data_IF_062321223710
#
_entry.id   IF_062321223710
#
_cell.length_a   1.000
_cell.length_b   1.000
_cell.length_c   1.000
_cell.angle_alpha   90.00
_cell.angle_beta   90.00
_cell.angle_gamma   90.00
#
_symmetry.space_group_name_H-M   'P 1'
#
loop_
_entity.id
_entity.type
_entity.pdbx_description
1 polymer ?
#
# COMPACT_ATOMS: atom_id res chain seq x y z
N UNK A 1 -11.43 11.07 17.45
CA UNK A 1 -11.38 9.59 16.95
C UNK A 1 -11.27 9.29 17.89
N UNK A 2 -12.02 7.86 18.50
CA UNK A 2 -11.91 6.86 18.87
C UNK A 2 -10.45 5.85 18.83
N UNK A 3 -8.89 5.54 18.86
CA UNK A 3 -8.13 5.22 18.25
C UNK A 3 -8.32 3.29 18.26
N UNK A 4 -8.07 2.93 17.10
CA UNK A 4 -8.25 1.56 16.83
C UNK A 4 -6.53 0.64 17.25
N UNK A 5 -6.69 -0.75 17.08
CA UNK A 5 -5.33 -1.52 17.09
C UNK A 5 -5.34 -2.37 16.09
N UNK A 6 -4.72 -2.31 15.52
CA UNK A 6 -4.51 -3.44 14.26
C UNK A 6 -3.79 -4.53 14.99
N UNK A 7 -4.25 -6.33 14.23
CA UNK A 7 -3.72 -7.23 14.53
C UNK A 7 -3.33 -7.98 14.11
N UNK A 8 -2.60 -8.33 13.36
CA UNK A 8 -2.33 -9.53 12.33
C UNK A 8 -1.09 -10.51 12.99
N UNK A 9 -2.00 -11.38 11.83
CA UNK A 9 -2.16 -12.82 12.36
C UNK A 9 -1.27 -13.34 10.75
N UNK A 10 0.25 -13.74 10.75
CA UNK A 10 0.57 -14.58 9.42
C UNK A 10 1.66 -15.46 10.10
N UNK A 11 1.56 -16.29 9.18
CA UNK A 11 2.48 -17.67 9.10
C UNK A 11 1.39 -19.04 8.17
N UNK A 12 1.84 -20.51 8.42
CA UNK A 12 1.12 -21.51 7.87
C UNK A 12 0.52 -22.55 9.09
N UNK A 13 -0.35 -22.51 8.85
CA UNK A 13 -1.86 -23.55 9.31
C UNK A 13 -0.86 -24.62 9.41
N UNK A 14 -1.58 -25.65 10.58
CA UNK A 14 -0.58 -26.98 10.49
C UNK A 14 -1.25 -27.74 8.91
N UNK A 15 -2.66 -27.89 8.85
CA UNK A 15 -3.11 -28.53 7.61
C UNK A 15 -2.66 -27.33 5.80
N UNK A 16 -1.69 -26.18 6.40
CA UNK A 16 -2.12 -25.64 5.07
C UNK A 16 -0.27 -25.53 4.79
N UNK A 17 -0.38 -26.12 3.30
CA UNK A 17 0.65 -26.03 2.81
C UNK A 17 1.59 -24.53 2.56
N UNK A 18 0.34 -23.15 2.11
CA UNK A 18 1.01 -22.07 1.71
C UNK A 18 0.88 -21.25 2.93
N UNK A 19 1.26 -20.09 2.80
CA UNK A 19 1.01 -19.30 4.11
C UNK A 19 0.09 -18.04 3.85
N UNK A 20 -0.76 -17.77 5.02
CA UNK A 20 -2.10 -16.63 4.76
C UNK A 20 -1.70 -15.64 6.18
N UNK A 21 -2.26 -14.63 5.23
CA UNK A 21 -1.98 -13.25 6.77
C UNK A 21 -3.87 -13.19 6.81
N UNK A 22 -4.29 -13.10 7.92
CA UNK A 22 -4.85 -12.99 8.63
C UNK A 22 -5.13 -11.06 9.96
N UNK A 23 -5.79 -10.21 8.92
CA UNK A 23 -6.05 -9.10 9.63
C UNK A 23 -6.87 -8.86 10.31
N UNK A 24 -7.27 -7.90 11.74
CA UNK A 24 -8.42 -7.40 12.25
C UNK A 24 -8.36 -5.79 12.61
N UNK A 25 -9.34 -4.82 12.95
CA UNK A 25 -9.13 -3.90 13.38
C UNK A 25 -10.18 -4.09 14.66
N UNK A 26 -9.69 -3.50 15.76
CA UNK A 26 -10.41 -3.66 17.28
C UNK A 26 -10.54 -1.76 17.92
N UNK A 27 -11.52 -1.97 18.56
CA UNK A 27 -11.36 -0.69 19.00
C UNK A 27 -12.12 -0.57 20.34
N UNK A 28 -12.91 -1.59 21.24
CA UNK A 28 -12.70 -1.99 22.58
C UNK A 28 -13.59 -3.70 22.39
N UNK A 29 -14.41 -3.68 23.58
CA UNK A 29 -15.60 -4.24 24.17
C UNK A 29 -17.24 -4.26 24.27
N UNK A 30 -18.20 -4.75 23.82
CA UNK A 30 -19.25 -4.47 23.90
C UNK A 30 -20.35 -5.32 23.95
N UNK A 31 -20.59 -5.20 25.30
CA UNK A 31 -21.48 -6.34 25.78
C UNK A 31 -20.63 -7.76 26.19
N UNK A 32 -20.00 -7.61 26.61
CA UNK A 32 -18.67 -8.80 26.96
C UNK A 32 -18.15 -9.43 25.51
N UNK A 33 -18.50 -8.93 23.83
CA UNK A 33 -17.98 -9.16 23.13
C UNK A 33 -16.90 -8.32 22.39
N UNK A 34 -15.83 -8.46 22.02
CA UNK A 34 -14.52 -8.16 21.22
C UNK A 34 -15.44 -7.34 19.91
N UNK A 35 -15.21 -5.99 19.79
CA UNK A 35 -15.93 -5.02 18.42
C UNK A 35 -14.62 -5.13 17.36
N UNK A 36 -14.67 -6.31 16.33
CA UNK A 36 -13.40 -6.04 15.84
C UNK A 36 -14.26 -5.96 14.05
N UNK A 37 -13.31 -5.14 12.90
CA UNK A 37 -13.90 -5.71 12.00
C UNK A 37 -12.42 -6.25 11.20
N UNK A 38 -12.67 -7.08 9.87
CA UNK A 38 -11.42 -7.81 9.38
C UNK A 38 -11.13 -6.92 8.41
N UNK A 39 -9.44 -7.03 8.00
CA UNK A 39 -8.96 -5.43 7.28
C UNK A 39 -8.56 -6.10 6.29
N UNK A 40 -7.93 -7.27 6.23
CA UNK A 40 -7.72 -8.56 5.25
C UNK A 40 -7.48 -9.99 5.72
N UNK A 41 -7.55 -10.82 4.56
CA UNK A 41 -7.99 -11.68 4.68
C UNK A 41 -6.87 -12.26 2.86
N UNK A 42 -5.66 -13.21 3.18
CA UNK A 42 -4.93 -13.30 2.30
C UNK A 42 -4.60 -14.65 2.49
N UNK A 43 -4.96 -15.35 1.19
CA UNK A 43 -4.28 -16.70 1.36
C UNK A 43 -3.25 -16.72 0.30
N UNK A 44 -2.16 -17.33 0.22
CA UNK A 44 -1.19 -17.83 -1.27
C UNK A 44 -1.79 -18.93 -1.63
N UNK A 45 -1.56 -18.96 -2.72
CA UNK A 45 -2.25 -20.32 -3.23
C UNK A 45 -1.51 -20.54 -4.57
N UNK A 46 -1.25 -21.62 -5.62
CA UNK A 46 -0.95 -21.63 -6.55
C UNK A 46 -1.24 -20.77 -7.86
N UNK A 47 -2.51 -20.36 -7.83
CA UNK A 47 -3.13 -19.04 -8.65
C UNK A 47 -2.85 -17.72 -7.66
N UNK A 48 -2.75 -17.80 -6.79
CA UNK A 48 -2.11 -16.20 -5.76
C UNK A 48 -0.82 -16.58 -5.10
N UNK A 49 0.24 -16.23 -5.85
CA UNK A 49 1.90 -16.78 -5.05
C UNK A 49 2.87 -16.07 -4.71
N UNK A 50 2.01 -14.82 -4.75
CA UNK A 50 2.81 -13.68 -3.87
C UNK A 50 2.03 -12.67 -3.31
N UNK A 51 2.48 -11.81 -2.12
CA UNK A 51 1.46 -10.52 -1.75
C UNK A 51 2.61 -9.44 -1.07
N UNK A 52 2.08 -8.49 -1.31
CA UNK A 52 3.31 -7.25 -0.27
C UNK A 52 2.18 -6.34 0.34
N UNK A 53 1.94 -6.49 1.32
CA UNK A 53 0.72 -6.16 2.66
C UNK A 53 1.60 -4.83 3.17
N UNK A 54 1.43 -3.90 3.13
CA UNK A 54 1.91 -2.75 4.05
C UNK A 54 0.61 -2.77 5.43
N UNK A 55 1.32 -2.67 6.54
CA UNK A 55 0.45 -2.12 7.73
C UNK A 55 0.62 -0.46 8.15
N UNK A 56 2.13 0.15 8.17
CA UNK A 56 2.34 1.02 8.50
C UNK A 56 1.97 2.28 6.62
N UNK A 57 2.85 3.25 6.85
CA UNK A 57 2.93 4.21 5.75
C UNK A 57 2.75 3.44 4.67
N UNK A 58 1.84 3.79 3.62
CA UNK A 58 1.68 3.10 2.75
C UNK A 58 2.65 3.81 1.09
N UNK A 59 2.98 4.84 1.56
CA UNK A 59 3.09 5.32 0.12
C UNK A 59 4.81 5.32 -0.63
N UNK A 60 5.29 5.01 -0.28
CA UNK A 60 6.98 4.14 -0.69
C UNK A 60 6.76 3.18 -1.24
N UNK A 61 5.89 2.55 -0.55
CA UNK A 61 5.39 0.72 -0.81
C UNK A 61 4.68 1.01 -1.97
N UNK A 62 3.36 1.70 -1.99
CA UNK A 62 2.55 1.91 -3.29
C UNK A 62 3.21 2.46 -4.54
N UNK A 63 4.27 3.62 -4.33
CA UNK A 63 5.06 3.82 -5.67
C UNK A 63 5.96 2.68 -5.99
N UNK A 64 6.51 2.01 -4.70
CA UNK A 64 7.64 1.00 -5.57
C UNK A 64 6.85 0.09 -6.27
N UNK A 65 5.70 -0.59 -6.22
CA UNK A 65 5.19 -1.87 -6.54
C UNK A 65 4.46 -1.15 -7.91
N UNK A 66 3.51 0.11 -7.78
CA UNK A 66 3.02 1.12 -9.31
C UNK A 66 3.32 1.44 -9.92
N UNK A 67 4.47 1.91 -9.18
CA UNK A 67 5.57 2.91 -10.18
C UNK A 67 4.75 4.49 -9.98
N UNK A 68 4.26 4.62 -9.49
CA UNK A 68 3.94 6.16 -9.42
C UNK A 68 3.44 6.43 -8.13
N UNK A 69 3.63 7.63 -7.44
CA UNK A 69 3.18 7.76 -5.99
C UNK A 69 1.85 8.26 -6.34
N UNK A 70 0.96 7.69 -4.91
CA UNK A 70 -0.33 7.72 -5.32
C UNK A 70 -0.90 9.61 -5.06
N UNK A 71 -0.18 10.56 -4.46
CA UNK A 71 -0.59 11.29 -3.90
C UNK A 71 -0.55 12.49 -5.79
N UNK A 72 1.25 12.30 -6.53
CA UNK A 72 0.82 12.28 -7.80
C UNK A 72 0.13 12.22 -8.61
N UNK A 73 -0.18 11.38 -8.65
CA UNK A 73 -1.65 10.24 -9.46
C UNK A 73 -2.89 10.93 -8.91
N UNK A 74 -2.97 11.38 -8.20
CA UNK A 74 -4.11 11.90 -7.46
C UNK A 74 -4.40 13.53 -7.89
N UNK A 75 -3.34 13.76 -7.67
CA UNK A 75 -3.14 15.84 -8.38
C UNK A 75 -3.03 15.34 -9.94
N UNK A 76 -2.18 14.62 -10.77
CA UNK A 76 -2.54 14.59 -12.32
C UNK A 76 -3.87 14.01 -12.60
N UNK A 77 -4.88 13.44 -11.82
CA UNK A 77 -6.33 13.32 -12.42
C UNK A 77 -7.05 14.43 -11.88
N UNK A 78 -6.89 14.87 -10.66
CA UNK A 78 -8.26 16.10 -10.59
C UNK A 78 -7.68 17.30 -11.16
N UNK A 79 -6.36 17.80 -11.61
CA UNK A 79 -5.93 18.68 -12.94
C UNK A 79 -6.74 18.17 -13.97
N UNK A 80 -6.39 16.91 -14.26
CA UNK A 80 -7.03 16.93 -15.63
C UNK A 80 -8.75 16.95 -16.02
N UNK A 81 -8.95 16.37 -14.74
CA UNK A 81 -10.48 16.38 -14.35
C UNK A 81 -10.87 17.60 -14.55
N UNK A 82 -10.58 18.86 -13.96
CA UNK A 82 -10.74 20.06 -13.80
C UNK A 82 -10.39 20.77 -15.33
N UNK A 83 -9.38 20.58 -15.80
CA UNK A 83 -9.33 20.99 -17.29
C UNK A 83 -10.10 21.10 -18.05
N UNK A 84 -10.44 19.08 -18.02
CA UNK A 84 -11.70 18.82 -18.92
C UNK A 84 -12.81 19.74 -19.06
N UNK A 85 -12.84 19.70 -17.42
CA UNK A 85 -14.51 20.57 -17.05
C UNK A 85 -14.53 22.04 -18.05
N UNK A 86 -13.41 22.46 -17.50
CA UNK A 86 -13.06 24.07 -17.94
C UNK A 86 -12.89 24.21 -19.51
N UNK A 87 -12.73 23.24 -20.26
CA UNK A 87 -12.57 23.22 -22.06
C UNK A 87 -13.98 23.16 -22.13
N UNK A 88 -14.78 22.46 -21.37
CA UNK A 88 -16.48 21.44 -21.78
C UNK A 88 -16.91 22.72 -21.67
N UNK A 89 -16.86 24.16 -20.44
CA UNK A 89 -17.89 25.16 -20.35
C UNK A 89 -16.91 25.87 -21.79
N UNK A 90 -15.56 26.09 -21.74
CA UNK A 90 -15.32 27.10 -22.95
C UNK A 90 -16.37 26.39 -24.73
N UNK A 91 -16.29 25.14 -24.45
CA UNK A 91 -16.52 24.42 -26.00
C UNK A 91 -17.92 25.04 -25.74
N UNK A 92 -19.19 25.37 -24.99
CA UNK A 92 -20.33 25.20 -24.47
C UNK A 92 -20.25 26.67 -24.95
N UNK A 93 -19.66 27.80 -24.43
CA UNK A 93 -19.68 29.09 -24.46
C UNK A 93 -19.86 29.32 -26.37
N UNK A 94 -18.85 28.82 -26.47
CA UNK A 94 -18.46 29.23 -28.24
C UNK A 94 -19.72 28.43 -28.98
N UNK A 95 -20.64 27.31 -28.74
CA UNK A 95 -21.77 26.89 -28.91
C UNK A 95 -22.88 28.28 -28.84
N UNK A 96 -22.98 28.84 -27.88
CA UNK A 96 -24.34 29.61 -27.74
C UNK A 96 -23.71 30.63 -28.49
N UNK A 97 -22.38 31.08 -28.29
CA UNK A 97 -22.07 32.20 -29.52
C UNK A 97 -22.36 32.42 -30.71
N UNK A 98 -22.42 31.16 -31.35
CA UNK A 98 -22.20 31.06 -32.53
C UNK A 98 -23.53 29.65 -33.20
N UNK A 99 -24.38 29.73 -32.84
CA UNK A 99 -25.63 29.13 -32.92
C UNK A 99 -26.85 30.33 -32.90
N UNK A 100 -27.34 30.16 -34.21
CA UNK A 100 -28.53 31.33 -34.31
C UNK A 100 -29.16 30.55 -33.96
N UNK A 101 -30.54 31.17 -32.95
CA UNK A 101 -31.49 30.68 -32.30
C UNK A 101 -31.40 30.31 -30.95
N UNK A 102 -32.61 29.44 -29.90
CA UNK A 102 -32.39 29.47 -28.44
C UNK A 102 -31.81 28.30 -28.43
N UNK A 103 -31.15 27.93 -27.80
CA UNK A 103 -29.73 27.04 -27.12
C UNK A 103 -30.47 26.19 -25.95
N UNK A 104 -30.29 24.96 -26.46
CA UNK A 104 -30.59 24.19 -25.12
C UNK A 104 -30.15 24.18 -23.66
N UNK A 105 -29.96 24.92 -23.23
CA UNK A 105 -28.88 25.15 -21.89
C UNK A 105 -28.68 23.24 -21.55
N UNK A 106 -29.67 22.85 -20.68
CA UNK A 106 -29.87 21.81 -20.04
C UNK A 106 -29.94 20.47 -20.74
N UNK A 107 -29.49 20.50 -22.34
CA UNK A 107 -28.70 19.94 -23.15
C UNK A 107 -27.62 19.90 -23.09
N UNK A 108 -26.77 21.18 -23.20
CA UNK A 108 -25.47 21.12 -23.24
C UNK A 108 -25.00 20.49 -21.62
N UNK A 109 -25.63 21.16 -20.69
CA UNK A 109 -25.19 20.48 -19.34
C UNK A 109 -25.28 18.87 -19.29
N UNK A 110 -25.99 18.15 -20.07
CA UNK A 110 -25.92 16.98 -19.96
C UNK A 110 -25.04 16.29 -20.35
N UNK A 111 -24.82 16.71 -21.96
CA UNK A 111 -23.80 16.40 -23.32
C UNK A 111 -22.55 16.38 -22.27
N UNK A 112 -21.83 17.57 -21.26
CA UNK A 112 -20.92 18.17 -20.36
C UNK A 112 -20.73 17.03 -19.62
N UNK A 113 -21.66 16.77 -18.86
CA UNK A 113 -21.63 15.57 -17.74
C UNK A 113 -21.02 14.40 -18.82
N UNK A 114 -21.91 13.57 -19.37
CA UNK A 114 -21.37 12.57 -20.07
C UNK A 114 -20.66 12.54 -20.99
N UNK A 115 -20.08 13.63 -21.74
CA UNK A 115 -18.92 13.30 -22.24
C UNK A 115 -17.37 13.39 -21.52
N UNK A 116 -17.49 14.29 -20.19
CA UNK A 116 -16.80 14.30 -19.24
C UNK A 116 -16.00 12.81 -18.45
N UNK A 117 -17.30 12.85 -17.94
CA UNK A 117 -17.66 11.12 -17.15
C UNK A 117 -17.22 9.85 -18.31
N UNK A 118 -17.30 9.65 -19.81
CA UNK A 118 -16.90 8.56 -20.86
C UNK A 118 -15.17 8.89 -20.49
N UNK A 119 -14.58 10.01 -21.03
CA UNK A 119 -13.21 10.35 -21.27
C UNK A 119 -12.67 9.64 -20.17
N UNK A 120 -12.56 10.94 -19.03
CA UNK A 120 -12.40 9.98 -17.04
C UNK A 120 -11.88 8.62 -17.38
N UNK A 121 -13.28 8.00 -17.27
CA UNK A 121 -13.44 6.58 -17.30
C UNK A 121 -12.29 5.65 -18.26
N UNK A 122 -12.06 6.37 -19.32
CA UNK A 122 -11.32 5.53 -20.15
C UNK A 122 -9.74 6.12 -20.29
N UNK A 123 -9.81 7.38 -19.86
CA UNK A 123 -8.34 7.69 -19.36
C UNK A 123 -7.78 7.04 -18.14
N UNK A 124 -8.54 7.02 -17.20
CA UNK A 124 -8.45 5.91 -15.79
C UNK A 124 -8.03 4.61 -16.38
N UNK A 125 -8.83 3.87 -16.89
CA UNK A 125 -8.83 2.59 -17.84
C UNK A 125 -7.32 2.42 -18.51
N UNK A 126 -6.57 3.53 -19.44
CA UNK A 126 -5.92 3.27 -19.72
C UNK A 126 -4.41 3.49 -19.32
N UNK A 127 -4.93 4.53 -18.08
CA UNK A 127 -3.62 4.65 -17.30
C UNK A 127 -3.62 3.23 -16.36
N UNK A 128 -4.55 2.93 -16.09
CA UNK A 128 -4.33 1.74 -15.01
C UNK A 128 -3.72 0.81 -15.68
N UNK A 129 -4.16 0.51 -17.13
CA UNK A 129 -3.79 -0.67 -18.21
C UNK A 129 -1.78 -0.45 -18.36
N UNK A 130 -1.86 0.79 -18.62
CA UNK A 130 -0.37 0.98 -18.75
C UNK A 130 -0.03 0.65 -17.39
N UNK A 131 0.06 1.21 -15.95
CA UNK A 131 0.88 0.75 -14.87
C UNK A 131 1.32 -0.58 -14.50
N UNK A 132 -0.41 -1.26 -14.49
CA UNK A 132 -0.47 -2.51 -14.45
C UNK A 132 1.06 -3.61 -14.85
N UNK A 133 0.79 -3.40 -16.74
CA UNK A 133 1.79 -3.64 -17.41
C UNK A 133 2.97 -3.53 -17.53
N UNK A 134 3.76 -2.22 -17.13
CA UNK A 134 4.90 -2.13 -17.17
C UNK A 134 5.38 -1.93 -15.55
N UNK A 135 4.49 -1.62 -14.51
CA UNK A 135 5.23 -1.77 -12.96
C UNK A 135 4.60 -2.79 -12.09
N UNK A 136 3.41 -2.78 -12.46
CA UNK A 136 2.84 -3.81 -11.34
C UNK A 136 3.08 -4.95 -11.63
N UNK A 137 2.59 -5.64 -12.58
CA UNK A 137 2.75 -6.60 -13.00
C UNK A 137 4.26 -7.65 -13.25
N UNK A 138 5.29 -6.39 -13.57
CA UNK A 138 6.90 -7.15 -13.75
C UNK A 138 7.14 -6.94 -12.28
N UNK A 139 6.62 -6.09 -11.04
CA UNK A 139 7.92 -6.26 -10.45
C UNK A 139 6.40 -7.63 -9.29
N UNK A 140 5.55 -7.25 -8.86
CA UNK A 140 5.15 -8.90 -8.46
C UNK A 140 5.74 -10.19 -9.85
N UNK A 141 6.22 -10.47 -10.31
CA UNK A 141 7.00 -11.60 -10.66
C UNK A 141 8.15 -11.30 -10.59
N UNK A 142 8.74 -10.66 -10.40
CA UNK A 142 10.40 -10.41 -9.72
C UNK A 142 9.84 -10.59 -8.39
N UNK A 143 9.26 -10.41 -7.81
CA UNK A 143 9.12 -10.85 -6.28
C UNK A 143 8.79 -12.31 -5.98
N UNK A 144 8.00 -12.76 -7.02
CA UNK A 144 8.23 -14.62 -7.09
C UNK A 144 9.30 -15.44 -6.76
N UNK A 145 10.38 -14.62 -7.20
CA UNK A 145 11.42 -15.54 -7.66
C UNK A 145 12.94 -15.19 -6.78
N UNK A 146 12.55 -14.20 -5.72
CA UNK A 146 13.26 -13.92 -4.74
C UNK A 146 13.06 -15.19 -3.79
N UNK A 147 14.21 -15.62 -3.42
CA UNK A 147 14.43 -16.40 -1.84
C UNK A 147 13.62 -15.69 -0.30
N UNK A 148 13.81 -16.84 0.41
CA UNK A 148 13.42 -15.55 1.69
C UNK A 148 14.36 -14.47 1.80
N UNK A 149 15.38 -14.92 2.21
CA UNK A 149 16.50 -13.63 2.28
C UNK A 149 15.97 -12.33 1.76
N UNK A 150 16.29 -12.93 0.17
CA UNK A 150 15.67 -11.35 -0.55
C UNK A 150 14.41 -11.29 0.05
N UNK A 151 13.50 -11.39 0.49
CA UNK A 151 12.36 -10.97 0.52
C UNK A 151 12.50 -9.93 1.73
N UNK A 152 13.30 -10.68 2.73
CA UNK A 152 13.55 -10.31 4.20
C UNK A 152 14.33 -8.93 4.02
N UNK A 153 15.46 -8.37 3.10
CA UNK A 153 16.51 -7.82 2.65
C UNK A 153 15.07 -6.46 2.20
N UNK A 154 14.44 -7.03 1.46
CA UNK A 154 13.61 -5.99 0.61
C UNK A 154 12.57 -5.50 1.52
N UNK A 155 11.96 -6.29 2.19
CA UNK A 155 11.34 -5.58 3.63
C UNK A 155 12.04 -4.64 4.38
N UNK A 156 13.31 -5.24 4.36
CA UNK A 156 13.86 -3.76 5.34
C UNK A 156 13.81 -2.51 4.42
N UNK A 157 14.37 -2.57 3.07
CA UNK A 157 14.83 -1.91 2.38
C UNK A 157 13.64 -1.14 2.36
N UNK A 158 12.22 -1.63 2.04
CA UNK A 158 11.09 -0.39 2.33
C UNK A 158 11.04 0.21 3.17
N UNK A 159 11.17 -0.16 4.55
CA UNK A 159 10.60 0.41 5.63
C UNK A 159 12.07 0.96 5.74
N UNK A 160 13.15 1.05 5.55
CA UNK A 160 14.51 2.53 5.78
C UNK A 160 13.75 2.94 4.64
N UNK A 161 13.25 3.10 3.26
CA UNK A 161 13.14 4.25 2.17
C UNK A 161 12.03 5.02 2.89
N UNK A 162 10.82 4.09 3.36
CA UNK A 162 10.11 5.01 3.77
C UNK A 162 10.44 5.95 5.37
N UNK A 163 10.95 5.49 6.46
CA UNK A 163 11.83 6.02 7.17
C UNK A 163 12.65 7.38 6.47
N UNK A 164 13.45 7.22 5.91
CA UNK A 164 14.23 8.22 4.49
C UNK A 164 13.34 9.39 4.30
N UNK A 165 12.50 8.76 4.18
CA UNK A 165 11.54 10.14 3.07
C UNK A 165 10.63 10.68 4.30
N UNK A 166 10.43 9.82 5.32
CA UNK A 166 9.87 10.96 6.47
C UNK A 166 10.67 12.03 6.81
N UNK A 167 12.28 11.42 7.01
CA UNK A 167 12.90 12.48 7.76
C UNK A 167 13.60 13.76 6.81
N UNK A 168 13.32 13.67 5.75
CA UNK A 168 13.85 14.78 4.61
C UNK A 168 12.31 15.70 4.71
N UNK A 169 11.10 15.00 4.58
CA UNK A 169 10.19 15.89 4.28
C UNK A 169 9.63 16.22 5.37
N UNK A 170 10.19 16.61 6.71
CA UNK A 170 9.36 17.41 8.02
C UNK A 170 7.81 16.49 8.02
N UNK A 171 7.77 15.59 7.95
CA UNK A 171 6.55 15.11 7.89
C UNK A 171 6.14 14.07 9.15
N UNK A 172 5.27 14.08 10.32
CA UNK A 172 5.16 13.52 11.50
C UNK A 172 6.00 12.01 10.95
N UNK A 173 6.85 11.59 11.79
CA UNK A 173 7.36 10.60 12.17
C UNK A 173 6.47 9.67 13.05
N UNK A 174 5.95 8.70 12.40
CA UNK A 174 5.44 7.14 12.74
C UNK A 174 5.81 5.65 12.90
N UNK A 175 7.09 5.79 12.00
CA UNK A 175 8.10 4.98 11.89
C UNK A 175 9.50 5.14 12.15
N UNK A 176 10.13 4.36 13.17
CA UNK A 176 11.65 5.40 13.02
C UNK A 176 12.34 4.33 13.83
N UNK A 177 13.71 4.09 13.85
CA UNK A 177 14.12 3.47 14.37
C UNK A 177 15.22 2.04 14.08
N UNK A 178 15.44 1.21 15.04
CA UNK A 178 15.94 -0.36 13.96
C UNK A 178 14.53 -0.90 13.41
N UNK A 179 15.42 -1.38 12.44
CA UNK A 179 14.11 -2.48 11.57
C UNK A 179 14.56 -3.37 12.19
N UNK A 180 13.36 -4.68 12.62
CA UNK A 180 13.52 -6.09 12.75
C UNK A 180 13.23 -6.54 11.84
N UNK A 181 13.68 -7.76 11.32
CA UNK A 181 13.03 -8.66 10.34
C UNK A 181 12.66 -9.97 10.70
N UNK A 182 11.65 -10.44 10.39
CA UNK A 182 11.62 -12.16 10.90
C UNK A 182 11.19 -12.91 9.63
N UNK A 183 11.17 -14.12 9.37
CA UNK A 183 11.10 -14.81 8.23
C UNK A 183 10.29 -16.01 8.96
N UNK A 184 9.00 -16.44 8.59
CA UNK A 184 8.40 -17.46 8.88
C UNK A 184 8.60 -18.26 7.42
N UNK A 185 8.38 -19.52 7.90
CA UNK A 185 8.51 -20.66 6.68
C UNK A 185 8.47 -22.01 7.23
N UNK A 186 7.55 -22.42 6.26
CA UNK A 186 7.04 -24.24 7.00
C UNK A 186 7.80 -24.70 7.05
N UNK A 187 9.13 -24.51 6.75
CA UNK A 187 10.59 -26.12 7.14
C UNK A 187 11.13 -25.17 8.57
N UNK A 188 11.48 -24.23 8.91
CA UNK A 188 12.62 -23.53 9.47
C UNK A 188 11.75 -22.61 10.58
N UNK A 189 9.82 -22.77 10.64
CA UNK A 189 8.88 -21.76 11.26
C UNK A 189 9.47 -20.97 11.49
N UNK A 190 9.41 -19.65 12.43
CA UNK A 190 9.58 -18.01 13.14
C UNK A 190 11.16 -18.31 13.52
N UNK A 191 12.11 -17.30 12.40
CA UNK A 191 13.56 -16.77 12.52
C UNK A 191 13.76 -15.32 12.13
N UNK A 192 14.22 -14.98 13.16
CA UNK A 192 14.87 -13.53 13.34
C UNK A 192 16.13 -13.39 12.27
N UNK A 193 15.88 -12.82 11.04
CA UNK A 193 16.50 -12.43 9.97
C UNK A 193 17.54 -11.26 10.52
N UNK A 194 17.23 -10.67 11.55
CA UNK A 194 17.66 -9.72 11.56
C UNK A 194 16.53 -8.62 13.22
N UNK A 195 17.31 -8.72 14.25
CA UNK A 195 16.88 -7.67 15.45
C UNK A 195 17.45 -7.23 16.38
N UNK A 196 17.35 -6.16 16.60
CA UNK A 196 17.92 -5.60 17.50
C UNK A 196 17.64 -5.84 19.11
N UNK A 197 19.32 -6.16 19.53
CA UNK A 197 19.50 -6.72 20.66
C UNK A 197 20.19 -5.47 21.58
N UNK A 198 19.70 -5.19 23.07
CA UNK A 198 19.96 -4.38 23.58
C UNK A 198 21.49 -3.75 23.78
N UNK A 199 22.34 -4.89 23.77
CA UNK A 199 23.55 -5.00 23.30
C UNK A 199 24.45 -6.41 22.65
N UNK A 200 25.54 -6.16 21.78
CA UNK A 200 25.79 -7.56 21.62
C UNK A 200 26.70 -8.31 22.47
N UNK A 201 26.31 -9.49 22.56
CA UNK A 201 27.14 -10.25 23.12
C UNK A 201 28.04 -10.55 23.41
N UNK A 202 28.95 -10.52 21.84
CA UNK A 202 30.01 -10.76 22.26
C UNK A 202 30.96 -9.33 22.47
N UNK A 203 30.60 -8.32 22.90
CA UNK A 203 31.21 -7.00 23.24
C UNK A 203 31.08 -6.89 24.53
N UNK A 204 29.73 -7.93 25.28
CA UNK A 204 29.41 -7.65 26.56
C UNK A 204 29.45 -8.89 27.30
N UNK A 205 30.44 -9.90 27.04
CA UNK A 205 30.56 -11.02 27.79
C UNK A 205 30.52 -11.33 29.26
N UNK A 206 31.27 -9.99 30.08
CA UNK A 206 31.02 -9.67 31.58
C UNK A 206 29.56 -9.74 31.82
N UNK A 207 28.54 -9.75 31.09
CA UNK A 207 26.81 -9.99 31.32
C UNK A 207 26.96 -11.15 31.74
N UNK A 208 27.22 -12.18 30.87
CA UNK A 208 27.10 -13.30 30.61
C UNK A 208 27.56 -13.93 31.79
N UNK A 209 29.04 -14.01 31.68
CA UNK A 209 29.82 -14.22 32.88
C UNK A 209 29.20 -14.27 34.57
N UNK A 210 28.87 -13.01 34.74
CA UNK A 210 27.93 -12.69 35.97
C UNK A 210 26.84 -13.15 36.19
N UNK A 211 25.94 -13.53 34.74
CA UNK A 211 24.21 -14.11 35.63
C UNK A 211 24.11 -15.41 34.95
N UNK A 212 25.03 -15.79 33.56
CA UNK A 212 24.64 -17.53 33.02
C UNK A 212 25.54 -18.41 33.59
N UNK A 213 26.65 -18.21 34.18
CA UNK A 213 28.18 -19.10 35.02
C UNK A 213 27.52 -19.63 36.33
N UNK A 214 26.48 -19.98 36.52
CA UNK A 214 26.12 -21.06 37.70
C UNK A 214 25.81 -22.32 37.41
#
# INVERSE_FOLDING_TARGET
>A
MLGFTGLVFVGYGNEQLYPALYSIQTDGVVSGNLRYSVTGDIVISDEHNCDLVPFAQTDVMNTFIQGINPELYNVVNDSLYKSLASNLDTYNDIIIANTEGEVNEELLETLKQDFKESIMVSMQNNIQSVLHNSHIQPTLQALRFLSKEDLAELAESLIYLTFLKRRTTSSLESVGGAIDVAIISKGDGFIWKKRKHYFEDKLNQHFFQNYFDQ
#
